data_IF_657384266615
#
_entry.id   IF_657384266615
#
_cell.length_a   1.000
_cell.length_b   1.000
_cell.length_c   1.000
_cell.angle_alpha   90.00
_cell.angle_beta   90.00
_cell.angle_gamma   90.00
#
_symmetry.space_group_name_H-M   'P 1'
#
loop_
_entity.id
_entity.type
_entity.pdbx_description
1 polymer ?
#
# COMPACT_ATOMS: atom_id res chain seq x y z
N UNK A 1 -1.36 1.36 21.69
CA UNK A 1 -0.51 1.78 20.75
C UNK A 1 -0.99 3.12 19.63
N UNK A 2 0.35 3.66 19.76
CA UNK A 2 0.37 4.96 19.13
C UNK A 2 0.55 5.41 17.44
N UNK A 3 -0.43 6.20 17.11
CA UNK A 3 -0.14 7.14 15.90
C UNK A 3 1.22 7.31 15.30
N UNK A 4 1.29 6.59 14.03
CA UNK A 4 2.90 6.89 13.53
C UNK A 4 2.86 7.39 12.15
N UNK A 5 3.40 7.85 12.00
CA UNK A 5 3.67 8.70 10.69
C UNK A 5 4.93 8.19 9.74
N UNK A 6 5.01 8.10 8.43
CA UNK A 6 5.97 7.81 7.85
C UNK A 6 7.21 8.81 7.74
N UNK A 7 8.14 8.32 8.13
CA UNK A 7 9.33 9.19 8.31
C UNK A 7 10.49 9.15 7.01
N UNK A 8 10.39 8.64 5.94
CA UNK A 8 11.25 8.19 5.26
C UNK A 8 12.08 7.41 5.08
N UNK A 9 12.58 6.86 5.99
CA UNK A 9 13.51 5.18 6.68
C UNK A 9 12.77 3.94 6.93
N UNK A 10 11.49 4.04 6.65
CA UNK A 10 10.71 2.54 6.82
C UNK A 10 10.99 1.57 6.03
N UNK A 11 11.83 2.13 4.64
CA UNK A 11 11.98 1.13 3.84
C UNK A 11 13.64 1.05 3.74
N UNK A 12 14.53 0.21 3.92
CA UNK A 12 15.52 -0.03 3.79
C UNK A 12 15.96 -0.43 2.81
N UNK A 13 17.16 -0.27 1.86
CA UNK A 13 17.19 -0.51 0.36
C UNK A 13 16.56 -0.25 -0.75
N UNK A 14 16.09 -0.93 -1.81
CA UNK A 14 15.58 -0.41 -2.99
C UNK A 14 14.02 -0.69 -2.96
N UNK A 15 13.17 -0.95 -3.48
CA UNK A 15 12.06 -0.74 -3.82
C UNK A 15 11.58 -0.08 -4.87
N UNK A 16 10.91 -0.33 -5.51
CA UNK A 16 10.39 0.18 -6.84
C UNK A 16 8.90 -0.81 -7.79
N UNK A 17 7.89 0.51 -7.34
CA UNK A 17 6.71 -0.13 -7.42
C UNK A 17 6.03 0.46 -8.43
N UNK A 18 5.67 -0.35 -9.86
CA UNK A 18 4.70 0.66 -10.84
C UNK A 18 3.72 -0.71 -11.30
N UNK A 19 2.87 -0.08 -12.11
CA UNK A 19 2.12 -0.39 -13.10
C UNK A 19 2.20 -0.32 -14.45
N UNK A 20 2.22 -1.67 -15.12
CA UNK A 20 2.22 -1.93 -16.28
C UNK A 20 1.27 -1.87 -16.94
N UNK A 21 0.61 -1.25 -17.95
CA UNK A 21 -0.41 -1.51 -18.82
C UNK A 21 -0.65 -2.31 -20.17
N UNK A 22 -1.38 -3.04 -19.86
CA UNK A 22 -0.62 -4.31 -21.25
C UNK A 22 -1.96 -4.50 -21.71
N UNK A 23 -2.33 -5.19 -23.45
CA UNK A 23 -2.75 -5.23 -24.37
C UNK A 23 -2.56 -6.69 -24.74
N UNK A 24 -3.98 -7.43 -25.32
CA UNK A 24 -3.58 -8.49 -26.28
C UNK A 24 -4.55 -8.42 -27.01
N UNK A 25 -4.54 -9.03 -28.38
CA UNK A 25 -5.79 -9.25 -29.59
C UNK A 25 -5.69 -10.75 -29.77
N UNK A 26 -6.83 -10.83 -29.78
CA UNK A 26 -7.29 -12.48 -30.02
C UNK A 26 -8.47 -12.09 -31.07
N UNK A 27 -8.46 -12.94 -32.49
CA UNK A 27 -9.38 -12.46 -33.44
C UNK A 27 -10.25 -11.07 -33.29
N UNK A 28 -9.97 -10.00 -33.09
CA UNK A 28 -9.98 -8.82 -33.70
C UNK A 28 -10.45 -8.23 -32.15
N UNK A 29 -10.48 -9.09 -31.51
CA UNK A 29 -11.12 -8.88 -29.65
C UNK A 29 -9.47 -7.78 -29.08
N UNK A 30 -9.83 -7.26 -28.58
CA UNK A 30 -8.68 -6.43 -27.40
C UNK A 30 -8.67 -6.89 -26.17
N UNK A 31 -7.93 -6.90 -26.01
CA UNK A 31 -8.01 -7.39 -24.42
C UNK A 31 -7.40 -6.59 -23.70
N UNK A 32 -7.32 -5.18 -22.41
CA UNK A 32 -6.84 -4.57 -21.76
C UNK A 32 -6.91 -5.03 -20.45
N UNK A 33 -5.97 -4.93 -19.88
CA UNK A 33 -5.44 -5.19 -18.05
C UNK A 33 -4.09 -4.78 -17.55
N UNK A 34 -4.27 -4.13 -16.20
CA UNK A 34 -2.89 -3.66 -15.29
C UNK A 34 -2.94 -4.58 -14.07
N UNK A 35 -1.31 -4.40 -14.30
CA UNK A 35 -0.72 -5.57 -13.57
C UNK A 35 0.56 -4.70 -12.40
N UNK A 36 0.22 -4.48 -11.32
CA UNK A 36 1.18 -4.21 -10.18
C UNK A 36 2.34 -4.82 -10.31
N UNK A 37 3.50 -4.31 -10.61
CA UNK A 37 4.88 -5.05 -10.58
C UNK A 37 5.65 -4.49 -9.39
N UNK A 38 5.78 -5.24 -8.30
CA UNK A 38 6.77 -4.82 -6.95
C UNK A 38 8.11 -5.78 -7.29
N UNK A 39 9.05 -4.54 -7.48
CA UNK A 39 10.78 -5.23 -7.39
C UNK A 39 11.32 -4.42 -6.02
N UNK A 40 12.36 -5.44 -5.73
CA UNK A 40 13.17 -4.82 -4.87
C UNK A 40 14.32 -5.75 -4.83
N UNK A 41 15.21 -4.98 -3.91
CA UNK A 41 16.18 -5.85 -3.95
C UNK A 41 16.09 -6.52 -2.62
N UNK A 42 16.95 -7.70 -1.85
CA UNK A 42 16.47 -8.34 -0.99
C UNK A 42 16.04 -7.57 0.28
N UNK A 43 17.07 -6.33 0.66
CA UNK A 43 16.52 -5.55 1.61
C UNK A 43 15.66 -4.82 1.51
N UNK A 44 15.30 -4.40 0.37
CA UNK A 44 14.11 -3.60 0.06
C UNK A 44 12.60 -4.48 0.52
N UNK A 45 12.93 -5.99 0.31
CA UNK A 45 11.70 -6.26 0.18
C UNK A 45 11.75 -6.84 1.46
N UNK A 46 12.42 -6.77 2.21
CA UNK A 46 12.75 -7.49 4.07
C UNK A 46 12.06 -6.13 4.56
N UNK A 47 12.40 -4.98 4.41
CA UNK A 47 12.06 -3.91 5.10
C UNK A 47 10.19 -4.06 4.44
N UNK A 48 10.41 -4.07 3.36
CA UNK A 48 8.81 -3.67 3.08
C UNK A 48 7.53 -4.62 3.51
N UNK A 49 8.16 -5.94 3.93
CA UNK A 49 7.77 -7.20 4.48
C UNK A 49 7.12 -6.95 5.96
N UNK A 50 8.33 -6.39 6.36
CA UNK A 50 8.25 -5.87 8.31
C UNK A 50 7.21 -4.60 8.39
N UNK A 51 7.10 -3.77 7.35
CA UNK A 51 6.32 -2.55 7.05
C UNK A 51 5.24 -3.17 7.22
N UNK A 52 4.94 -3.84 6.36
CA UNK A 52 3.38 -4.72 6.05
C UNK A 52 2.85 -5.75 7.41
N UNK A 53 3.99 -6.26 8.15
CA UNK A 53 3.12 -6.75 9.42
C UNK A 53 3.47 -5.94 10.27
N UNK A 54 4.17 -4.84 10.77
CA UNK A 54 3.24 -3.86 11.40
C UNK A 54 2.38 -2.95 11.70
N UNK A 55 1.91 -3.19 9.90
CA UNK A 55 0.29 -2.49 9.95
C UNK A 55 -0.71 -3.40 10.15
N UNK A 56 -0.24 -4.83 9.77
CA UNK A 56 -1.77 -5.78 10.52
C UNK A 56 -1.79 -5.88 11.55
N UNK A 57 -0.57 -5.50 12.19
CA UNK A 57 -0.94 -5.78 13.71
C UNK A 57 -0.92 -4.38 14.33
N UNK A 58 -1.38 -3.08 13.95
CA UNK A 58 -1.99 -2.05 14.38
C UNK A 58 -3.48 -2.45 15.23
N UNK A 59 -3.52 -1.61 15.99
CA UNK A 59 -5.20 -1.54 16.69
C UNK A 59 -5.69 -0.56 16.10
N UNK A 60 -6.96 -0.27 15.09
CA UNK A 60 -7.19 1.42 14.60
C UNK A 60 -7.65 1.81 15.47
N UNK A 61 -8.38 0.85 16.72
CA UNK A 61 -9.47 1.51 17.64
C UNK A 61 -8.96 2.44 18.59
N UNK A 62 -7.30 1.99 18.64
CA UNK A 62 -6.74 2.40 19.42
C UNK A 62 -6.02 4.20 19.52
N UNK A 63 -6.29 4.58 18.01
CA UNK A 63 -5.73 5.66 17.17
C UNK A 63 -6.32 6.62 17.40
N UNK A 64 -5.94 8.10 18.46
CA UNK A 64 -7.03 9.14 18.14
C UNK A 64 -7.47 9.79 16.66
N UNK A 65 -8.46 10.27 16.49
CA UNK A 65 -9.03 10.85 15.86
C UNK A 65 -8.06 11.71 15.28
N UNK A 66 -7.49 12.97 16.27
CA UNK A 66 -6.76 14.02 15.82
C UNK A 66 -5.35 13.42 15.02
N UNK A 67 -5.37 12.56 14.88
CA UNK A 67 -4.10 12.13 14.37
C UNK A 67 -4.22 11.35 13.10
N UNK A 68 -5.78 11.55 12.65
CA UNK A 68 -5.70 10.33 11.09
C UNK A 68 -6.34 11.49 10.08
N UNK A 69 -6.08 10.98 8.90
CA UNK A 69 -6.46 11.58 7.77
C UNK A 69 -8.34 11.41 7.65
N UNK A 70 -8.98 12.27 7.09
CA UNK A 70 -10.31 12.28 7.26
C UNK A 70 -10.71 11.13 6.48
N UNK A 71 -11.64 10.31 7.34
CA UNK A 71 -12.16 8.98 7.23
C UNK A 71 -11.31 8.14 6.78
N UNK A 72 -9.93 7.23 7.36
CA UNK A 72 -8.90 6.69 7.35
C UNK A 72 -8.37 6.17 8.91
N UNK A 73 -8.39 4.98 9.64
CA UNK A 73 -7.23 5.51 10.24
C UNK A 73 -5.82 5.24 9.43
N UNK A 74 -4.72 3.98 10.51
CA UNK A 74 -3.34 4.26 9.74
C UNK A 74 -3.48 4.12 8.36
N UNK A 75 -2.54 5.23 7.69
CA UNK A 75 -2.04 4.96 6.54
C UNK A 75 -1.04 4.78 6.36
N UNK A 76 0.17 4.49 5.39
CA UNK A 76 1.53 4.64 5.06
C UNK A 76 1.93 4.79 3.87
N UNK A 77 2.30 6.49 3.91
CA UNK A 77 2.78 6.93 2.43
C UNK A 77 4.04 6.68 2.37
N UNK A 78 4.48 5.45 1.07
CA UNK A 78 5.40 5.02 0.30
C UNK A 78 5.42 6.49 -0.69
N UNK A 79 6.82 6.94 -0.75
CA UNK A 79 7.33 8.20 -1.89
C UNK A 79 8.39 7.95 -2.63
N UNK A 80 7.97 8.10 -4.15
CA UNK A 80 9.37 7.71 -4.97
C UNK A 80 10.56 8.84 -4.53
N UNK A 81 11.83 8.78 -4.83
CA UNK A 81 12.12 9.43 -3.88
C UNK A 81 13.34 9.46 -2.74
N UNK A 82 12.25 8.64 -1.56
CA UNK A 82 12.01 8.96 -0.38
C UNK A 82 12.52 7.62 0.28
N UNK A 83 11.24 6.85 0.38
CA UNK A 83 11.16 5.56 0.81
C UNK A 83 11.52 4.66 -0.23
N UNK A 84 11.19 4.78 -1.06
CA UNK A 84 10.64 4.20 -2.84
C UNK A 84 11.83 4.55 -3.65
N UNK A 85 12.39 3.98 -4.97
CA UNK A 85 12.93 4.21 -5.84
C UNK A 85 12.55 5.02 -6.93
N UNK A 86 13.03 6.37 -7.30
CA UNK A 86 12.89 7.58 -7.68
C UNK A 86 11.85 6.78 -9.07
N UNK A 87 12.22 5.27 -9.52
CA UNK A 87 11.30 5.07 -11.09
C UNK A 87 10.05 4.67 -10.35
N UNK A 88 9.91 4.51 -8.84
CA UNK A 88 8.49 4.13 -8.38
C UNK A 88 7.22 5.09 -8.61
N UNK A 89 6.29 4.68 -8.57
CA UNK A 89 4.80 5.47 -8.14
C UNK A 89 4.66 5.43 -6.85
N UNK A 90 3.95 6.67 -6.72
CA UNK A 90 3.41 6.94 -5.04
C UNK A 90 2.68 5.69 -4.62
N UNK A 91 2.37 4.90 -3.79
CA UNK A 91 1.92 3.90 -2.90
C UNK A 91 1.28 4.35 -1.40
N UNK A 92 0.51 4.14 -1.48
CA UNK A 92 -0.12 4.25 -0.03
C UNK A 92 -0.84 2.64 0.52
N UNK A 93 -0.13 2.37 2.10
CA UNK A 93 -0.62 1.00 2.18
C UNK A 93 -1.40 1.68 3.78
N UNK A 94 -2.68 0.57 3.86
CA UNK A 94 -3.42 0.69 4.98
C UNK A 94 -4.22 -0.72 4.90
N UNK A 95 -5.08 -0.73 6.04
CA UNK A 95 -5.75 -1.56 6.00
C UNK A 95 -7.35 -1.21 5.49
N UNK A 96 -7.86 -2.94 5.35
CA UNK A 96 -9.29 -2.59 5.07
C UNK A 96 -10.52 -1.91 5.74
N UNK A 97 -9.96 -3.03 7.18
CA UNK A 97 -10.50 -1.76 8.05
C UNK A 97 -10.24 -0.46 8.75
N UNK A 98 -9.12 0.21 8.06
CA UNK A 98 -8.92 1.65 8.37
C UNK A 98 -9.80 2.73 8.75
N UNK A 99 -10.89 2.57 8.17
CA UNK A 99 -11.97 3.23 8.78
C UNK A 99 -12.29 3.77 10.49
N UNK A 100 -11.44 2.63 10.70
CA UNK A 100 -11.54 2.78 12.28
C UNK A 100 -13.19 2.34 13.07
N UNK A 101 -14.09 1.71 12.68
CA UNK A 101 -15.02 1.15 12.08
C UNK A 101 -15.26 -0.36 12.71
N UNK A 102 -14.26 -0.86 12.22
CA UNK A 102 -14.49 -2.38 12.11
C UNK A 102 -14.99 -2.66 10.20
N UNK A 103 -15.56 -1.70 9.78
CA UNK A 103 -15.88 -2.22 8.75
C UNK A 103 -14.92 -2.01 7.63
N UNK A 104 -15.15 -2.75 6.29
CA UNK A 104 -13.99 -2.12 5.36
C UNK A 104 -14.87 -0.94 4.15
N UNK A 105 -13.82 -0.41 3.30
CA UNK A 105 -13.71 0.05 2.48
C UNK A 105 -15.22 -0.19 1.52
N UNK A 106 -15.97 0.91 1.22
CA UNK A 106 -17.25 0.58 0.57
C UNK A 106 -16.57 0.38 -0.81
N UNK A 107 -15.54 0.19 -1.57
CA UNK A 107 -14.85 0.34 -2.95
C UNK A 107 -14.83 -1.31 -2.66
N UNK A 108 -14.46 -1.96 -1.62
CA UNK A 108 -13.85 -3.05 -1.54
C UNK A 108 -14.88 -4.53 -2.19
N UNK A 109 -14.31 -5.67 -2.57
CA UNK A 109 -15.19 -6.34 -3.44
C UNK A 109 -14.36 -7.29 -2.93
N UNK A 110 -15.00 -8.56 -2.17
CA UNK A 110 -14.18 -9.83 -1.69
C UNK A 110 -13.63 -10.55 -2.49
N UNK A 111 -12.60 -10.86 -2.39
CA UNK A 111 -12.33 -11.99 -3.77
C UNK A 111 -13.00 -13.57 -3.47
N UNK A 112 -13.84 -14.05 -2.56
CA UNK A 112 -14.64 -14.78 -2.70
C UNK A 112 -15.77 -14.84 -3.07
N UNK A 113 -16.54 -13.50 -3.52
CA UNK A 113 -17.59 -12.87 -4.00
C UNK A 113 -17.38 -13.31 -5.71
#
# INVERSE_FOLDING_TARGET
>A
MKYKQTKGNEIQGELDIFISHNEDEFEGVTTSWDEVLIHGNPEGLKSFAKLLLEIAELKQEDVEDKYLPIGAREHYHLRPGIELSKSSIEVIVGRLDAKGTGNFYDRHVSKDK
#
